data_IF_332690040592
#
_entry.id   IF_332690040592
#
_cell.length_a   1.000
_cell.length_b   1.000
_cell.length_c   1.000
_cell.angle_alpha   90.00
_cell.angle_beta   90.00
_cell.angle_gamma   90.00
#
_symmetry.space_group_name_H-M   'P 1'
#
loop_
_entity.id
_entity.type
_entity.pdbx_description
1 polymer ?
#
# COMPACT_ATOMS: atom_id res chain seq x y z
N UNK A 1 -16.04 -12.64 6.71
CA UNK A 1 -15.97 -11.97 7.64
C UNK A 1 -14.94 -10.94 6.63
N UNK A 2 -14.91 -9.43 6.47
CA UNK A 2 -14.11 -8.55 5.94
C UNK A 2 -12.76 -7.98 7.07
N UNK A 3 -11.92 -7.71 6.26
CA UNK A 3 -10.60 -7.77 7.31
C UNK A 3 -9.81 -5.86 6.10
N UNK A 4 -9.37 -5.27 7.34
CA UNK A 4 -8.74 -4.33 6.38
C UNK A 4 -7.35 -4.54 7.28
N UNK A 5 -5.88 -4.87 6.03
CA UNK A 5 -4.53 -5.32 6.48
C UNK A 5 -4.05 -3.78 6.91
N UNK A 6 -3.06 -3.69 7.60
CA UNK A 6 -2.29 -2.86 7.97
C UNK A 6 -1.15 -2.67 7.95
N UNK A 7 0.29 -2.21 7.14
CA UNK A 7 1.28 -2.86 6.81
C UNK A 7 2.30 -1.67 7.09
N UNK A 8 3.10 -1.79 8.17
CA UNK A 8 4.20 -0.86 8.52
C UNK A 8 5.56 -1.17 8.52
N UNK A 9 5.68 -2.33 8.29
CA UNK A 9 7.44 -2.64 7.50
C UNK A 9 7.77 -2.29 6.56
N UNK A 10 9.07 -1.75 6.22
CA UNK A 10 9.45 -1.53 4.77
C UNK A 10 9.53 -2.81 3.75
N UNK A 11 9.27 -2.16 2.90
CA UNK A 11 9.39 -3.86 1.65
C UNK A 11 10.63 -4.03 1.29
N UNK A 12 11.87 -3.44 1.93
CA UNK A 12 13.28 -3.41 1.90
C UNK A 12 14.08 -4.44 2.75
N UNK A 13 13.82 -3.82 4.18
CA UNK A 13 14.21 -4.69 5.18
C UNK A 13 13.57 -5.36 5.81
N UNK A 14 11.87 -5.39 5.71
CA UNK A 14 10.95 -6.46 6.68
C UNK A 14 10.46 -7.34 5.45
N UNK A 15 10.02 -8.11 6.14
CA UNK A 15 9.15 -9.39 5.20
C UNK A 15 7.46 -8.95 5.28
N UNK A 16 6.89 -7.49 6.09
CA UNK A 16 5.70 -7.12 6.30
C UNK A 16 5.03 -7.23 4.67
N UNK A 17 5.56 -6.18 3.76
CA UNK A 17 4.93 -6.07 2.56
C UNK A 17 4.77 -7.51 1.90
N UNK A 18 5.62 -8.18 1.59
CA UNK A 18 5.45 -9.74 1.08
C UNK A 18 4.10 -10.13 2.26
N UNK A 19 4.64 -10.80 2.75
CA UNK A 19 3.87 -11.61 3.72
C UNK A 19 2.10 -10.82 3.52
N UNK A 20 2.19 -9.74 4.15
CA UNK A 20 0.87 -9.34 3.51
C UNK A 20 0.44 -9.20 1.97
N UNK A 21 0.99 -9.35 1.28
CA UNK A 21 0.72 -9.78 -0.37
C UNK A 21 0.30 -11.05 -0.31
N UNK A 22 1.20 -11.96 0.19
CA UNK A 22 0.36 -13.71 0.58
C UNK A 22 -0.63 -14.03 1.36
N UNK A 23 -0.68 -13.12 2.35
CA UNK A 23 -1.96 -12.90 2.91
C UNK A 23 -3.33 -13.09 2.61
N UNK A 24 -3.00 -11.56 1.12
CA UNK A 24 -3.70 -10.69 0.52
C UNK A 24 -4.37 -11.46 -0.46
N UNK A 25 -3.46 -12.45 -1.17
CA UNK A 25 -3.38 -13.48 -2.77
C UNK A 25 -4.83 -14.71 -1.96
N UNK A 26 -3.88 -15.05 -1.11
CA UNK A 26 -5.09 -16.17 -0.50
C UNK A 26 -6.12 -16.05 -0.30
N UNK A 27 -6.53 -15.17 0.84
CA UNK A 27 -7.71 -14.74 1.15
C UNK A 27 -9.07 -13.96 0.14
N UNK A 28 -7.93 -12.79 -0.67
CA UNK A 28 -9.03 -12.81 -1.84
C UNK A 28 -9.33 -13.96 -3.21
N UNK A 29 -8.56 -14.64 -3.46
CA UNK A 29 -8.92 -16.10 -3.82
C UNK A 29 -9.81 -17.24 -3.25
N UNK A 30 -9.56 -16.94 -2.12
CA UNK A 30 -10.85 -17.68 -1.46
C UNK A 30 -12.35 -16.91 -1.29
N UNK A 31 -12.46 -15.55 -1.19
CA UNK A 31 -13.30 -15.30 -1.10
C UNK A 31 -13.20 -13.68 -1.46
N UNK A 32 -13.54 -13.50 -2.52
CA UNK A 32 -12.91 -12.27 -3.01
C UNK A 32 -13.21 -10.38 -2.64
N UNK A 33 -14.05 -10.28 -1.88
CA UNK A 33 -14.85 -9.20 -0.71
C UNK A 33 -13.76 -9.39 0.47
N UNK A 34 -13.27 -10.23 1.19
CA UNK A 34 -12.87 -10.45 2.10
C UNK A 34 -11.90 -9.35 2.57
N UNK A 35 -11.19 -8.82 2.05
CA UNK A 35 -10.13 -7.51 2.60
C UNK A 35 -10.76 -6.22 1.73
N UNK A 36 -11.47 -5.44 2.47
CA UNK A 36 -11.91 -3.83 2.22
C UNK A 36 -10.76 -2.94 1.65
N UNK A 37 -9.43 -2.99 2.14
CA UNK A 37 -8.95 -2.36 2.09
C UNK A 37 -6.97 -2.62 2.66
N UNK A 38 -6.13 -2.33 1.74
CA UNK A 38 -4.56 -2.11 2.06
C UNK A 38 -4.66 -0.53 2.97
N UNK A 39 -3.76 -0.60 4.22
CA UNK A 39 -3.17 0.66 4.75
C UNK A 39 -1.88 0.79 4.65
N UNK A 40 -0.83 1.31 3.98
CA UNK A 40 0.72 0.72 4.21
C UNK A 40 0.97 2.33 4.89
N UNK A 41 1.31 2.14 6.14
CA UNK A 41 2.25 3.33 7.13
C UNK A 41 3.73 3.23 7.48
N UNK A 42 4.05 4.37 8.07
CA UNK A 42 5.74 4.87 8.10
C UNK A 42 6.36 4.09 6.87
N UNK A 43 7.18 2.82 7.16
CA UNK A 43 8.54 3.13 5.81
C UNK A 43 7.47 1.69 4.86
N UNK A 44 6.56 1.22 4.97
CA UNK A 44 6.31 0.61 3.98
C UNK A 44 5.15 1.22 3.18
N UNK A 45 5.34 2.92 3.00
CA UNK A 45 4.52 3.83 1.94
C UNK A 45 5.72 3.79 0.63
N UNK A 46 7.17 3.23 1.04
CA UNK A 46 8.04 3.22 0.02
C UNK A 46 7.46 2.43 -1.17
N UNK A 47 6.83 1.32 -0.43
CA UNK A 47 6.22 0.13 -1.87
C UNK A 47 5.46 0.55 -3.22
N UNK A 48 5.00 2.10 -2.68
CA UNK A 48 4.37 3.23 -3.81
C UNK A 48 5.53 3.73 -4.45
N UNK A 49 6.48 3.95 -4.52
CA UNK A 49 7.60 4.75 -5.13
C UNK A 49 8.29 4.41 -6.70
N UNK A 50 7.84 4.66 -7.37
CA UNK A 50 7.62 4.30 -8.67
C UNK A 50 9.17 4.50 -9.23
N UNK A 51 9.97 5.07 -8.92
CA UNK A 51 11.50 4.82 -8.99
C UNK A 51 11.88 4.01 -8.38
N UNK A 52 12.21 3.15 -7.14
CA UNK A 52 12.66 2.21 -6.89
C UNK A 52 12.01 0.78 -7.68
N UNK A 53 13.51 0.26 -8.16
CA UNK A 53 13.32 -0.97 -9.32
C UNK A 53 14.28 -2.06 -8.02
N UNK A 54 13.79 -2.95 -8.33
CA UNK A 54 14.50 -4.31 -7.60
C UNK A 54 15.47 -4.74 -8.58
N UNK A 55 16.40 -5.74 -7.96
CA UNK A 55 17.44 -6.89 -8.82
C UNK A 55 16.32 -7.56 -9.75
N UNK A 56 16.91 -7.90 -11.14
CA UNK A 56 15.81 -8.76 -11.57
C UNK A 56 15.52 -9.83 -10.86
N UNK A 57 16.55 -10.78 -10.25
CA UNK A 57 16.55 -12.06 -9.75
C UNK A 57 15.21 -11.87 -8.65
N UNK A 58 14.98 -10.56 -8.30
CA UNK A 58 14.12 -10.28 -6.84
C UNK A 58 12.32 -10.13 -7.07
N UNK A 59 11.51 -10.48 -6.24
CA UNK A 59 10.55 -10.20 -7.16
C UNK A 59 10.08 -8.73 -6.90
N UNK A 60 9.72 -8.05 -7.91
CA UNK A 60 9.10 -6.78 -7.83
C UNK A 60 7.58 -7.03 -7.12
N UNK A 61 7.70 -6.61 -6.02
CA UNK A 61 6.67 -6.26 -4.86
C UNK A 61 5.46 -5.44 -5.21
N UNK A 62 5.93 -4.13 -5.80
CA UNK A 62 5.03 -3.10 -6.05
C UNK A 62 4.27 -3.58 -6.98
N UNK A 63 4.87 -3.88 -7.95
CA UNK A 63 4.41 -4.79 -9.35
C UNK A 63 2.82 -5.88 -8.70
N UNK A 64 3.61 -6.43 -7.56
CA UNK A 64 2.93 -8.12 -7.39
C UNK A 64 1.70 -7.41 -7.05
N UNK A 65 2.33 -6.21 -5.76
CA UNK A 65 0.66 -5.64 -5.24
C UNK A 65 -0.27 -4.38 -6.06
N UNK A 66 0.26 -4.49 -7.57
CA UNK A 66 -0.74 -3.13 -8.43
C UNK A 66 -1.39 -4.70 -9.17
N UNK A 67 -0.77 -5.51 -9.71
CA UNK A 67 -1.55 -6.48 -10.18
C UNK A 67 -3.13 -6.98 -9.38
N UNK A 68 -2.45 -7.55 -8.18
CA UNK A 68 -3.85 -8.23 -7.23
C UNK A 68 -4.42 -6.85 -6.91
N UNK A 69 -4.01 -6.00 -7.00
CA UNK A 69 -5.00 -4.72 -6.94
C UNK A 69 -6.04 -4.78 -8.05
N UNK A 70 -5.64 -4.73 -9.29
CA UNK A 70 -6.13 -4.11 -10.33
C UNK A 70 -7.51 -5.68 -10.41
N UNK A 71 -6.61 -7.02 -10.21
CA UNK A 71 -7.35 -8.35 -10.01
C UNK A 71 -8.94 -8.25 -8.85
N UNK A 72 -8.98 -7.72 -7.81
CA UNK A 72 -9.86 -7.49 -7.47
C UNK A 72 -10.34 -6.05 -6.80
N UNK A 73 -9.95 -5.06 -7.55
CA UNK A 73 -10.49 -4.12 -6.84
C UNK A 73 -10.19 -3.53 -5.61
N UNK A 74 -8.69 -3.78 -5.35
CA UNK A 74 -8.55 -3.65 -3.99
C UNK A 74 -8.07 -2.40 -4.11
N UNK A 75 -8.46 -1.34 -2.57
CA UNK A 75 -7.52 0.04 -2.68
C UNK A 75 -6.70 -0.42 -2.01
N UNK A 76 -5.72 0.57 -2.27
CA UNK A 76 -3.99 0.13 -1.67
C UNK A 76 -4.21 1.93 -1.15
N UNK A 77 -3.96 2.43 0.13
CA UNK A 77 -3.65 3.55 0.43
C UNK A 77 -2.35 3.62 1.41
N UNK A 78 -1.79 4.61 1.11
CA UNK A 78 -0.27 4.96 1.06
C UNK A 78 -0.77 6.07 2.61
N UNK A 79 -0.37 6.10 3.74
CA UNK A 79 -0.28 7.43 4.88
C UNK A 79 0.41 8.78 3.97
N UNK A 80 -0.65 9.51 3.24
CA UNK A 80 0.14 11.10 3.00
C UNK A 80 1.58 11.59 3.68
N UNK A 81 1.16 11.99 5.09
CA UNK A 81 2.14 12.73 5.64
C UNK A 81 3.70 11.62 5.65
N UNK A 82 3.36 10.38 5.95
CA UNK A 82 4.48 9.26 6.01
C UNK A 82 5.06 9.06 4.59
N UNK A 83 4.03 9.42 3.48
CA UNK A 83 4.86 9.33 1.95
C UNK A 83 5.11 10.24 1.51
N UNK A 84 4.83 11.43 2.04
CA UNK A 84 5.27 12.86 1.54
C UNK A 84 6.66 12.80 1.94
N UNK A 85 6.52 12.48 3.68
CA UNK A 85 7.89 12.61 4.58
C UNK A 85 9.11 12.10 3.57
N UNK A 86 8.76 10.94 2.75
CA UNK A 86 9.74 9.96 2.25
C UNK A 86 9.79 10.12 0.73
N UNK A 87 9.57 11.06 0.18
CA UNK A 87 9.48 11.21 -1.24
C UNK A 87 8.54 10.41 -2.18
N UNK A 88 7.70 9.92 -1.44
CA UNK A 88 6.47 9.35 -1.94
C UNK A 88 5.53 10.15 -2.51
N UNK A 89 5.09 11.03 -3.56
CA UNK A 89 4.75 11.88 -4.11
C UNK A 89 3.96 11.87 -5.09
N UNK A 90 2.27 12.03 -5.00
CA UNK A 90 1.55 12.64 -5.96
C UNK A 90 1.65 13.98 -7.14
N UNK A 91 0.84 13.90 -8.06
CA UNK A 91 0.97 15.00 -8.33
C UNK A 91 0.60 16.44 -7.82
N UNK A 92 -0.73 16.49 -7.31
CA UNK A 92 -1.00 16.86 -6.06
C UNK A 92 -0.29 17.70 -5.21
N UNK A 93 0.44 16.75 -4.26
CA UNK A 93 2.05 17.01 -3.23
C UNK A 93 2.31 17.67 -3.95
N UNK A 94 3.49 17.62 -4.93
CA UNK A 94 4.13 18.00 -6.18
C UNK A 94 3.90 19.66 -5.98
N UNK A 95 2.66 19.70 -6.82
CA UNK A 95 2.55 20.97 -7.11
C UNK A 95 2.30 21.96 -6.09
N UNK A 96 1.76 21.40 -4.46
CA UNK A 96 1.38 22.00 -3.31
C UNK A 96 3.41 22.14 -3.01
N UNK A 97 4.17 21.53 -3.13
CA UNK A 97 5.14 21.87 -2.63
C UNK A 97 6.28 22.78 -3.62
N UNK A 98 5.61 22.73 -4.74
CA UNK A 98 6.56 23.38 -5.55
C UNK A 98 7.83 22.60 -6.38
N UNK A 99 7.33 21.11 -6.35
CA UNK A 99 8.24 20.11 -7.49
C UNK A 99 8.14 20.30 -8.48
N UNK A 100 9.41 19.62 -9.27
CA UNK A 100 9.10 19.20 -10.47
C UNK A 100 8.98 18.23 -11.01
N UNK A 101 8.80 17.25 -10.05
CA UNK A 101 8.62 15.91 -10.56
C UNK A 101 7.29 15.22 -9.39
N UNK A 102 7.02 13.71 -9.62
CA UNK A 102 6.19 12.63 -8.27
C UNK A 102 6.56 11.60 -8.92
N UNK A 103 6.31 10.74 -7.83
CA UNK A 103 7.20 9.18 -7.82
C UNK A 103 6.05 7.93 -7.34
N UNK A 104 5.27 8.73 -7.32
CA UNK A 104 3.45 7.68 -6.92
C UNK A 104 3.41 6.40 -8.07
N UNK A 105 3.64 5.39 -7.42
CA UNK A 105 3.04 3.99 -8.54
C UNK A 105 1.88 4.57 -8.76
N UNK A 106 0.97 3.94 -10.07
CA UNK A 106 0.14 3.67 -10.11
C UNK A 106 -0.56 2.42 -9.39
N UNK A 107 -1.77 2.38 -8.87
CA UNK A 107 -2.87 1.39 -8.14
C UNK A 107 -2.60 2.27 -6.50
N UNK A 108 -1.93 3.05 -6.30
CA UNK A 108 -1.46 3.28 -5.17
C UNK A 108 -1.99 4.94 -4.58
N UNK A 109 -3.03 5.20 -3.86
CA UNK A 109 -3.57 6.67 -3.52
C UNK A 109 -2.93 6.87 -2.13
N UNK A 110 -2.65 8.10 -1.84
CA UNK A 110 -2.13 8.85 -0.64
C UNK A 110 -3.68 9.22 0.24
N UNK A 111 -3.69 9.00 1.46
CA UNK A 111 -4.93 8.92 2.26
C UNK A 111 -4.50 9.75 3.58
N UNK A 112 -5.18 10.36 4.57
CA UNK A 112 -4.99 10.51 5.43
C UNK A 112 -5.20 9.55 6.60
N UNK A 113 -4.92 9.32 7.71
CA UNK A 113 -5.80 8.43 8.48
C UNK A 113 -6.91 8.01 9.07
N UNK A 114 -7.48 9.13 8.53
CA UNK A 114 -9.10 9.47 8.73
C UNK A 114 -9.53 8.10 7.66
N UNK A 115 -8.67 7.66 7.07
CA UNK A 115 -9.21 7.17 6.32
C UNK A 115 -9.17 5.23 6.33
N UNK A 116 -8.08 4.82 7.63
CA UNK A 116 -7.80 3.70 8.22
C UNK A 116 -8.69 3.39 9.06
N UNK A 117 -9.30 4.84 9.90
CA UNK A 117 -10.21 5.03 10.78
C UNK A 117 -11.02 4.44 10.32
N UNK A 118 -12.06 4.78 8.75
CA UNK A 118 -13.28 4.76 8.21
C UNK A 118 -12.93 3.15 7.74
N UNK A 119 -11.83 2.59 7.06
CA UNK A 119 -11.86 0.81 6.85
C UNK A 119 -11.94 0.29 8.06
N UNK A 120 -10.97 0.55 9.72
CA UNK A 120 -11.13 -0.10 10.41
C UNK A 120 -12.69 -0.26 11.16
N UNK A 121 -13.31 0.75 10.90
CA UNK A 121 -15.03 0.63 11.28
C UNK A 121 -15.72 0.22 11.11
N UNK A 122 -15.67 0.28 9.27
CA UNK A 122 -16.41 -1.07 8.30
C UNK A 122 -15.88 -2.39 8.19
N UNK A 123 -14.93 -3.10 9.24
CA UNK A 123 -14.65 -4.28 8.72
C UNK A 123 -14.20 -5.13 10.18
N UNK A 124 -15.15 -6.35 10.20
CA UNK A 124 -14.47 -7.05 11.70
C UNK A 124 -13.29 -6.72 12.38
N UNK A 125 -11.91 -7.10 11.65
CA UNK A 125 -10.74 -7.35 11.76
C UNK A 125 -9.96 -6.15 11.49
N UNK A 126 -8.52 -5.87 11.64
CA UNK A 126 -7.30 -5.33 11.38
C UNK A 126 -6.61 -6.38 12.05
N UNK A 127 -5.84 -6.57 10.74
CA UNK A 127 -4.45 -7.58 11.03
C UNK A 127 -3.22 -6.79 10.20
N UNK A 128 -2.17 -6.48 11.18
CA UNK A 128 -0.90 -5.67 11.22
C UNK A 128 0.11 -6.98 10.69
N UNK A 129 0.82 -6.07 9.48
CA UNK A 129 2.39 -6.83 8.95
C UNK A 129 2.98 -5.44 9.22
N UNK A 130 4.49 -6.01 10.36
CA UNK A 130 5.50 -5.09 10.54
C UNK A 130 6.91 -5.67 10.31
#
# INVERSE_FOLDING_TARGET
>A
MQHTLLVTGSPYQSKACHSALCFARAALKAQPDSIKGVFFYEDAVLIGNDLAQPPRDEINLKQAWQTLASEFNLPLYLCIAAAVRRGVINESESKRYELNHHSLSHGFQLEGLGTLVELMNSTQKIIQFR
#
